data_IF_672969164582
#
_entry.id   IF_672969164582
#
_cell.length_a   1.000
_cell.length_b   1.000
_cell.length_c   1.000
_cell.angle_alpha   90.00
_cell.angle_beta   90.00
_cell.angle_gamma   90.00
#
_symmetry.space_group_name_H-M   'P 1'
#
loop_
_entity.id
_entity.type
_entity.pdbx_description
1 polymer ?
#
# COMPACT_ATOMS: atom_id res chain seq x y z
N UNK A 1 -4.16 -19.84 33.49
CA UNK A 1 -5.19 -18.88 32.87
C UNK A 1 -6.80 -18.82 33.37
N UNK A 2 -6.73 -19.42 34.64
CA UNK A 2 -8.13 -19.51 35.51
C UNK A 2 -8.28 -17.93 36.09
N UNK A 3 -7.98 -17.24 35.87
CA UNK A 3 -7.73 -15.66 36.62
C UNK A 3 -8.53 -14.62 35.42
N UNK A 4 -8.34 -15.00 34.04
CA UNK A 4 -9.14 -14.51 33.02
C UNK A 4 -10.09 -14.74 32.74
N UNK A 5 -11.47 -14.17 32.09
CA UNK A 5 -12.64 -14.56 31.55
C UNK A 5 -12.58 -12.98 30.20
N UNK A 6 -12.40 -14.20 28.97
CA UNK A 6 -12.83 -12.95 27.85
C UNK A 6 -14.18 -12.97 27.18
N UNK A 7 -14.44 -12.51 26.46
CA UNK A 7 -15.93 -12.60 25.98
C UNK A 7 -15.71 -10.74 25.17
N UNK A 8 -17.27 -11.34 24.10
CA UNK A 8 -17.25 -10.26 22.91
C UNK A 8 -18.33 -9.78 22.74
N UNK A 9 -18.55 -8.56 23.05
CA UNK A 9 -19.98 -7.58 22.78
C UNK A 9 -20.83 -8.07 21.34
N UNK A 10 -22.15 -8.24 21.23
CA UNK A 10 -22.60 -8.87 19.88
C UNK A 10 -22.46 -7.65 19.22
N UNK A 11 -22.86 -5.56 19.93
CA UNK A 11 -23.29 -4.74 19.39
C UNK A 11 -21.75 -4.48 18.87
N UNK A 12 -20.83 -4.31 18.96
CA UNK A 12 -19.37 -4.26 18.71
C UNK A 12 -18.98 -5.67 17.61
N UNK A 13 -19.84 -6.68 17.57
CA UNK A 13 -19.48 -7.64 16.96
C UNK A 13 -20.05 -7.55 15.68
N UNK A 14 -19.86 -6.84 14.64
CA UNK A 14 -20.57 -7.08 13.68
C UNK A 14 -19.81 -8.22 12.57
N UNK A 15 -20.77 -8.87 11.42
CA UNK A 15 -20.57 -9.44 10.30
C UNK A 15 -18.95 -9.21 9.57
N UNK A 16 -18.84 -7.88 10.01
CA UNK A 16 -17.43 -7.31 9.23
C UNK A 16 -16.57 -7.02 9.94
N UNK A 17 -16.53 -7.18 11.62
CA UNK A 17 -15.58 -7.16 12.64
C UNK A 17 -15.56 -8.51 13.33
N UNK A 18 -14.80 -9.50 13.00
CA UNK A 18 -14.90 -10.40 13.70
C UNK A 18 -14.94 -10.48 15.44
N UNK A 19 -13.77 -9.83 15.03
CA UNK A 19 -12.79 -9.78 16.64
C UNK A 19 -12.32 -8.58 17.04
N UNK A 20 -13.01 -7.55 16.84
CA UNK A 20 -12.56 -6.24 17.44
C UNK A 20 -13.16 -5.97 18.74
N UNK A 21 -12.51 -6.01 20.04
CA UNK A 21 -12.73 -5.12 21.25
C UNK A 21 -13.24 -6.78 21.96
N UNK A 22 -12.27 -7.74 22.08
CA UNK A 22 -12.50 -8.57 22.73
C UNK A 22 -12.49 -7.81 24.34
N UNK A 23 -13.52 -8.18 25.48
CA UNK A 23 -13.46 -7.43 26.69
C UNK A 23 -12.67 -9.01 27.73
N UNK A 24 -11.90 -8.56 28.16
CA UNK A 24 -10.82 -9.20 29.10
C UNK A 24 -10.91 -8.97 30.27
N UNK A 25 -11.71 -9.78 31.05
CA UNK A 25 -12.03 -9.57 32.83
C UNK A 25 -10.54 -10.52 33.24
N UNK A 26 -9.97 -9.70 34.00
CA UNK A 26 -9.10 -10.18 35.04
C UNK A 26 -9.15 -10.21 36.46
N UNK A 27 -9.00 -11.56 37.04
CA UNK A 27 -9.57 -11.84 38.33
C UNK A 27 -8.37 -11.74 39.53
N UNK A 28 -8.15 -10.97 40.38
CA UNK A 28 -7.06 -11.35 41.16
C UNK A 28 -6.60 -12.99 42.32
N UNK A 29 -8.23 -12.83 42.52
CA UNK A 29 -8.17 -14.83 42.35
C UNK A 29 -8.31 -15.67 41.53
N UNK A 30 -8.23 -16.88 41.57
CA UNK A 30 -8.57 -17.79 40.24
C UNK A 30 -10.20 -18.11 40.33
N UNK A 31 -11.03 -17.92 39.01
CA UNK A 31 -12.35 -17.94 39.32
C UNK A 31 -12.44 -19.80 39.33
N UNK A 32 -13.54 -19.83 40.74
CA UNK A 32 -13.81 -21.26 40.97
C UNK A 32 -14.79 -22.05 39.74
N UNK A 33 -14.88 -23.40 40.45
CA UNK A 33 -16.00 -23.69 39.10
C UNK A 33 -17.62 -23.57 39.53
N UNK A 34 -18.23 -23.05 40.47
CA UNK A 34 -19.07 -22.05 41.17
C UNK A 34 -19.15 -21.13 40.27
N UNK A 35 -18.58 -20.26 40.17
CA UNK A 35 -18.04 -18.76 40.04
C UNK A 35 -18.19 -18.27 38.37
N UNK A 36 -17.28 -19.80 37.93
CA UNK A 36 -16.81 -19.82 36.33
C UNK A 36 -18.93 -20.19 35.40
N UNK A 37 -19.25 -20.88 36.32
CA UNK A 37 -20.50 -21.36 36.21
C UNK A 37 -21.78 -19.96 35.97
N UNK A 38 -21.64 -19.21 37.15
CA UNK A 38 -22.38 -18.58 37.39
C UNK A 38 -22.34 -17.01 36.51
N UNK A 39 -20.82 -17.00 36.16
CA UNK A 39 -20.45 -16.43 35.18
C UNK A 39 -20.67 -16.38 33.86
N UNK A 40 -20.64 -17.78 32.97
CA UNK A 40 -21.40 -18.17 31.95
C UNK A 40 -22.72 -17.78 31.35
N UNK A 41 -23.55 -18.09 32.94
CA UNK A 41 -25.22 -17.49 32.99
C UNK A 41 -25.29 -15.98 32.44
N UNK A 42 -24.50 -14.99 33.30
CA UNK A 42 -24.53 -13.55 33.35
C UNK A 42 -24.29 -13.26 32.36
N UNK A 43 -22.99 -13.69 31.70
CA UNK A 43 -22.13 -13.36 30.71
C UNK A 43 -23.45 -13.32 29.06
N UNK A 44 -24.26 -14.72 29.46
CA UNK A 44 -25.25 -14.85 28.36
C UNK A 44 -26.63 -14.43 28.25
N UNK A 45 -27.13 -14.00 29.35
CA UNK A 45 -28.41 -13.09 30.08
C UNK A 45 -28.03 -11.54 29.78
N UNK A 46 -26.76 -11.33 30.04
CA UNK A 46 -26.13 -9.86 29.08
C UNK A 46 -26.20 -9.99 27.63
N UNK A 47 -25.91 -11.05 26.71
CA UNK A 47 -26.50 -11.10 25.70
C UNK A 47 -25.01 -11.11 25.00
N UNK A 48 -23.98 -11.18 25.85
CA UNK A 48 -22.57 -11.36 25.46
C UNK A 48 -22.05 -12.64 25.00
N UNK A 49 -21.01 -12.84 23.91
CA UNK A 49 -20.58 -13.79 23.28
C UNK A 49 -19.78 -14.49 24.69
N UNK A 50 -19.98 -15.58 25.09
CA UNK A 50 -18.66 -16.04 26.35
C UNK A 50 -17.45 -16.82 25.25
N UNK A 51 -16.25 -16.24 24.91
CA UNK A 51 -15.10 -16.86 24.09
C UNK A 51 -14.63 -17.98 25.23
N UNK A 52 -14.03 -17.59 26.60
CA UNK A 52 -13.56 -18.42 27.47
C UNK A 52 -13.98 -17.93 28.92
N UNK A 53 -13.93 -18.89 29.49
CA UNK A 53 -15.08 -19.04 31.13
C UNK A 53 -14.49 -20.22 31.35
N UNK A 54 -13.09 -19.63 32.37
CA UNK A 54 -12.85 -21.18 33.09
C UNK A 54 -13.57 -21.81 33.88
N UNK A 55 -13.62 -23.17 33.60
CA UNK A 55 -14.67 -24.53 34.33
C UNK A 55 -15.99 -24.37 33.42
N UNK A 56 -16.44 -23.62 32.60
CA UNK A 56 -17.66 -23.13 32.54
C UNK A 56 -17.66 -23.34 30.75
N UNK A 57 -16.37 -22.49 30.02
CA UNK A 57 -16.60 -22.45 28.41
C UNK A 57 -15.04 -22.66 28.28
N UNK A 58 -14.26 -23.49 28.56
CA UNK A 58 -12.59 -23.63 28.13
C UNK A 58 -12.31 -24.33 26.78
N UNK A 59 -13.45 -24.48 25.98
CA UNK A 59 -12.82 -25.41 24.72
C UNK A 59 -12.33 -24.41 23.65
N UNK A 60 -10.77 -23.88 23.76
CA UNK A 60 -9.88 -23.46 23.13
C UNK A 60 -10.84 -23.15 21.56
N UNK A 61 -10.84 -22.35 21.15
CA UNK A 61 -11.13 -22.34 19.64
C UNK A 61 -10.29 -23.15 18.62
N UNK A 62 -8.91 -24.02 19.00
CA UNK A 62 -7.90 -24.34 17.88
C UNK A 62 -8.18 -26.17 18.75
N UNK A 63 -9.03 -26.44 19.58
CA UNK A 63 -9.52 -27.64 20.42
C UNK A 63 -8.96 -28.92 19.05
N UNK A 64 -9.81 -28.38 17.97
CA UNK A 64 -10.20 -29.58 17.11
C UNK A 64 -8.42 -29.62 15.81
N UNK A 65 -7.82 -28.92 15.74
CA UNK A 65 -6.88 -28.20 15.53
C UNK A 65 -5.98 -29.31 16.04
N UNK A 66 -5.87 -29.50 17.21
CA UNK A 66 -4.80 -29.89 18.55
C UNK A 66 -5.04 -31.21 18.44
N UNK A 67 -6.28 -31.79 18.60
CA UNK A 67 -7.15 -33.46 18.00
C UNK A 67 -6.34 -34.02 17.10
N UNK A 68 -6.38 -33.13 15.80
CA UNK A 68 -6.06 -33.52 14.47
C UNK A 68 -7.75 -34.16 13.97
N UNK A 69 -8.78 -33.41 13.99
CA UNK A 69 -10.08 -33.54 13.82
C UNK A 69 -10.11 -32.48 12.30
N UNK A 70 -9.35 -31.25 12.19
CA UNK A 70 -9.77 -30.46 11.27
C UNK A 70 -7.99 -30.48 10.92
N UNK A 71 -7.91 -29.57 9.91
CA UNK A 71 -6.66 -28.84 9.37
C UNK A 71 -7.05 -27.38 9.59
N UNK A 72 -5.49 -26.84 9.57
CA UNK A 72 -5.56 -25.15 9.48
C UNK A 72 -6.40 -24.48 7.86
N UNK A 73 -6.04 -25.35 6.91
CA UNK A 73 -7.02 -24.70 5.63
C UNK A 73 -8.50 -25.08 6.01
N UNK A 74 -8.93 -26.59 6.36
CA UNK A 74 -10.26 -26.63 6.72
C UNK A 74 -11.18 -25.12 7.67
N UNK A 75 -10.07 -24.87 9.09
CA UNK A 75 -10.82 -24.29 9.84
C UNK A 75 -10.46 -22.58 9.37
N UNK A 76 -9.88 -22.20 8.41
CA UNK A 76 -9.85 -20.87 7.74
C UNK A 76 -11.06 -20.35 6.44
N UNK A 77 -11.11 -21.84 6.02
CA UNK A 77 -12.15 -22.07 4.66
C UNK A 77 -13.74 -21.65 5.61
N UNK A 78 -13.79 -22.81 6.66
CA UNK A 78 -15.03 -23.19 7.45
C UNK A 78 -15.36 -21.72 8.47
N UNK A 79 -14.34 -20.67 8.78
CA UNK A 79 -14.65 -19.43 9.34
C UNK A 79 -15.36 -18.09 8.32
N UNK A 80 -17.05 -18.41 9.01
CA UNK A 80 -17.29 -17.88 8.17
C UNK A 80 -17.96 -15.64 8.38
N UNK A 81 -17.36 -15.34 9.46
CA UNK A 81 -16.72 -14.44 10.06
C UNK A 81 -16.10 -13.24 9.21
N UNK A 82 -15.20 -14.08 9.27
CA UNK A 82 -13.88 -13.44 8.26
C UNK A 82 -13.07 -13.92 7.82
N UNK A 83 -11.22 -13.20 7.66
CA UNK A 83 -10.23 -14.18 7.40
C UNK A 83 -9.31 -14.15 8.16
N UNK A 84 -8.99 -15.55 8.81
CA UNK A 84 -8.22 -15.63 10.00
C UNK A 84 -6.73 -16.55 8.88
N UNK A 85 -6.41 -16.41 7.88
CA UNK A 85 -5.58 -17.13 7.04
C UNK A 85 -4.30 -16.50 7.44
N UNK A 86 -3.08 -16.99 7.67
CA UNK A 86 -2.13 -16.35 7.81
C UNK A 86 -1.47 -15.36 6.88
N UNK A 87 -1.20 -14.48 8.02
CA UNK A 87 0.03 -13.15 6.98
C UNK A 87 1.56 -13.19 7.04
N UNK A 88 1.36 -12.26 5.58
CA UNK A 88 2.67 -12.44 4.94
C UNK A 88 3.30 -11.08 5.42
N UNK A 89 4.92 -10.62 5.49
CA UNK A 89 5.90 -9.57 5.32
C UNK A 89 4.91 -8.94 4.11
N UNK A 90 4.94 -9.12 2.72
CA UNK A 90 4.30 -9.08 1.66
C UNK A 90 2.87 -7.94 2.19
N UNK A 91 2.06 -8.54 2.78
CA UNK A 91 0.79 -8.25 3.12
C UNK A 91 0.81 -8.11 4.45
N UNK A 92 1.65 -7.02 5.30
CA UNK A 92 1.16 -7.33 6.91
C UNK A 92 -0.31 -6.65 7.56
N UNK A 93 -0.89 -7.18 6.88
CA UNK A 93 -2.02 -6.15 7.74
C UNK A 93 -3.16 -7.29 8.54
N UNK A 94 -2.70 -7.90 9.79
CA UNK A 94 -2.53 -8.64 10.94
C UNK A 94 -3.89 -8.43 11.52
N UNK A 95 -4.19 -7.25 11.78
CA UNK A 95 -5.45 -6.25 12.14
C UNK A 95 -6.87 -6.26 11.34
N UNK A 96 -6.71 -6.56 10.46
CA UNK A 96 -7.67 -6.90 9.30
C UNK A 96 -8.39 -8.15 8.91
N UNK A 97 -9.28 -8.42 9.98
CA UNK A 97 -10.43 -9.72 9.55
C UNK A 97 -11.23 -10.05 8.62
N UNK A 98 -11.21 -8.58 7.94
CA UNK A 98 -12.21 -8.31 7.27
C UNK A 98 -11.66 -9.56 5.49
N UNK A 99 -12.37 -9.90 4.72
CA UNK A 99 -12.42 -10.57 3.42
C UNK A 99 -12.45 -9.21 2.72
N UNK A 100 -11.00 -9.02 1.58
CA UNK A 100 -11.07 -7.89 0.66
C UNK A 100 -11.02 -6.22 1.47
N UNK A 101 -11.79 -5.99 1.12
CA UNK A 101 -11.56 -4.27 0.77
C UNK A 101 -12.06 -3.92 1.84
N UNK A 102 -11.74 -2.78 3.29
CA UNK A 102 -12.33 -1.83 4.16
C UNK A 102 -13.69 -1.28 3.45
N UNK A 103 -14.60 -0.94 4.45
CA UNK A 103 -15.78 -0.17 3.86
C UNK A 103 -15.37 1.51 3.40
N UNK A 104 -14.19 2.17 4.12
CA UNK A 104 -13.22 2.99 3.94
C UNK A 104 -12.99 3.14 2.68
N UNK A 105 -12.15 2.05 2.31
CA UNK A 105 -11.39 2.21 0.90
C UNK A 105 -12.06 2.08 0.04
N UNK A 106 -13.26 1.40 -0.02
CA UNK A 106 -14.67 0.65 -0.78
C UNK A 106 -14.74 2.09 -1.36
N UNK A 107 -15.90 2.85 0.00
CA UNK A 107 -16.19 4.32 -0.23
C UNK A 107 -15.26 4.92 -0.68
N UNK A 108 -13.56 5.25 -0.90
CA UNK A 108 -12.47 5.76 -1.49
C UNK A 108 -12.45 5.41 -2.85
N UNK A 109 -12.73 4.59 -3.23
CA UNK A 109 -12.20 3.97 -4.47
C UNK A 109 -13.90 4.34 -5.38
N UNK A 110 -15.13 4.46 -4.45
CA UNK A 110 -15.84 5.07 -5.33
C UNK A 110 -15.86 6.43 -5.49
N UNK A 111 -15.61 7.01 -4.34
CA UNK A 111 -15.36 9.00 -4.61
C UNK A 111 -14.25 8.93 -5.58
N UNK A 112 -13.57 7.75 -6.04
CA UNK A 112 -11.91 8.07 -7.11
C UNK A 112 -12.96 7.75 -8.19
N UNK A 113 -13.76 6.64 -8.41
CA UNK A 113 -14.52 7.22 -9.84
C UNK A 113 -14.88 8.57 -10.40
N UNK A 114 -15.61 8.79 -9.35
CA UNK A 114 -16.42 9.96 -9.35
C UNK A 114 -15.75 11.13 -9.69
N UNK A 115 -14.10 11.11 -9.20
CA UNK A 115 -13.19 12.07 -9.51
C UNK A 115 -12.87 12.28 -10.91
N UNK A 116 -11.92 10.83 -11.03
CA UNK A 116 -12.05 10.36 -12.46
C UNK A 116 -13.14 11.00 -13.44
N UNK A 117 -14.25 10.54 -13.54
CA UNK A 117 -15.29 10.54 -14.46
C UNK A 117 -15.40 12.49 -14.72
N UNK A 118 -15.28 13.18 -13.26
CA UNK A 118 -15.23 14.44 -13.62
C UNK A 118 -14.03 14.96 -14.51
N UNK A 119 -12.77 14.51 -13.60
CA UNK A 119 -11.14 15.02 -14.55
C UNK A 119 -11.46 14.45 -16.30
N UNK A 120 -11.94 13.63 -16.86
CA UNK A 120 -12.17 13.25 -17.73
C UNK A 120 -13.20 14.42 -18.54
N UNK A 121 -14.27 14.19 -17.77
CA UNK A 121 -15.06 15.12 -18.70
C UNK A 121 -14.38 16.54 -18.75
N UNK A 122 -14.03 17.06 -17.81
CA UNK A 122 -12.75 18.61 -17.44
C UNK A 122 -11.69 18.51 -18.62
N UNK A 123 -11.16 17.23 -18.94
CA UNK A 123 -10.53 17.12 -19.93
C UNK A 123 -10.50 16.95 -21.38
N UNK A 124 -11.87 16.54 -21.83
CA UNK A 124 -12.74 16.88 -23.11
C UNK A 124 -13.39 17.90 -23.46
N UNK A 125 -13.12 18.87 -22.31
CA UNK A 125 -13.37 20.39 -22.27
C UNK A 125 -12.46 20.65 -22.61
N UNK A 126 -11.43 20.65 -22.02
CA UNK A 126 -10.07 21.48 -22.21
C UNK A 126 -9.46 21.10 -23.76
N UNK A 127 -9.42 19.76 -24.07
CA UNK A 127 -9.01 19.59 -24.94
C UNK A 127 -9.75 20.53 -26.46
N UNK A 128 -10.80 21.26 -26.35
CA UNK A 128 -10.92 22.32 -27.22
C UNK A 128 -10.72 23.29 -27.09
N UNK A 129 -9.72 23.72 -25.97
CA UNK A 129 -8.64 24.46 -26.16
C UNK A 129 -7.49 24.49 -26.79
N UNK A 130 -6.90 23.77 -26.06
CA UNK A 130 -5.43 23.12 -26.41
C UNK A 130 -5.75 22.27 -27.61
N UNK A 131 -5.46 22.85 -28.85
CA UNK A 131 -5.96 22.66 -29.84
C UNK A 131 -4.32 22.09 -30.54
N UNK A 132 -3.12 22.61 -30.30
CA UNK A 132 -1.85 21.84 -30.73
C UNK A 132 -1.17 20.82 -30.06
N UNK A 133 -0.45 19.71 -30.45
CA UNK A 133 0.09 18.66 -30.02
C UNK A 133 -0.84 17.74 -29.62
N UNK A 134 0.24 16.41 -29.33
CA UNK A 134 -0.76 15.13 -29.27
C UNK A 134 -0.68 15.21 -27.23
N UNK A 135 -2.08 15.84 -26.94
CA UNK A 135 -2.64 15.99 -26.29
C UNK A 135 -3.07 14.50 -24.73
N UNK A 136 -3.77 13.69 -25.81
CA UNK A 136 -4.07 12.35 -25.32
C UNK A 136 -2.40 11.88 -24.41
N UNK A 137 -2.15 11.88 -25.28
CA UNK A 137 -0.40 11.27 -25.12
C UNK A 137 0.08 11.86 -24.18
N UNK A 138 -0.07 13.44 -24.22
CA UNK A 138 0.88 14.20 -22.87
C UNK A 138 -0.05 13.76 -21.49
N UNK A 139 -1.48 13.71 -21.61
CA UNK A 139 -2.05 13.78 -20.41
C UNK A 139 -1.81 12.29 -19.63
N UNK A 140 -1.72 11.25 -21.01
CA UNK A 140 -1.38 9.63 -20.56
C UNK A 140 -0.04 9.31 -19.73
N UNK A 141 1.23 10.24 -20.41
CA UNK A 141 2.35 10.27 -19.67
C UNK A 141 2.07 10.93 -18.52
N UNK A 142 1.36 11.74 -17.62
CA UNK A 142 1.82 12.76 -17.00
C UNK A 142 0.32 11.66 -15.62
N UNK A 143 -0.36 11.22 -16.06
CA UNK A 143 -1.43 10.15 -15.18
C UNK A 143 -0.33 9.20 -14.80
N UNK A 144 0.44 8.67 -15.38
CA UNK A 144 1.06 7.02 -15.68
C UNK A 144 2.11 7.40 -14.84
N UNK A 145 3.11 8.83 -15.29
CA UNK A 145 4.07 9.53 -14.25
C UNK A 145 3.50 9.55 -12.60
N UNK A 146 2.13 10.24 -12.43
CA UNK A 146 1.55 10.34 -11.01
C UNK A 146 1.48 8.88 -10.15
N UNK A 147 0.41 7.84 -10.73
CA UNK A 147 0.38 6.87 -10.34
C UNK A 147 1.35 6.00 -10.01
N UNK A 148 1.93 6.19 -11.26
CA UNK A 148 3.69 5.43 -10.49
C UNK A 148 4.44 5.49 -9.45
N UNK A 149 4.70 6.64 -9.56
CA UNK A 149 5.41 7.38 -8.31
C UNK A 149 4.65 7.12 -7.57
N UNK A 150 3.62 7.25 -6.97
CA UNK A 150 2.71 7.00 -5.78
C UNK A 150 2.79 4.85 -5.70
N UNK A 151 2.54 4.58 -6.24
CA UNK A 151 2.70 3.25 -6.38
C UNK A 151 4.31 2.79 -5.79
N UNK A 152 4.98 2.96 -6.56
CA UNK A 152 6.60 2.67 -6.15
C UNK A 152 6.81 3.33 -4.58
N UNK A 153 6.56 4.60 -4.18
CA UNK A 153 6.59 5.19 -2.72
C UNK A 153 5.87 4.58 -1.65
N UNK A 154 4.63 4.43 -2.09
CA UNK A 154 4.00 3.90 -1.09
C UNK A 154 4.25 2.07 -0.23
N UNK A 155 4.68 1.67 -1.86
CA UNK A 155 4.82 0.21 -1.69
C UNK A 155 6.42 0.16 -0.90
N UNK A 156 7.20 0.60 -1.45
CA UNK A 156 8.87 1.08 -0.60
C UNK A 156 8.79 1.50 1.07
N UNK A 157 7.95 2.76 1.04
CA UNK A 157 7.53 2.78 2.40
C UNK A 157 6.98 2.04 3.08
N UNK A 158 6.25 0.80 2.92
CA UNK A 158 5.23 0.46 3.99
C UNK A 158 6.04 -0.95 3.98
N UNK A 159 6.79 -1.14 3.03
CA UNK A 159 7.92 -2.78 3.01
C UNK A 159 9.17 -2.63 3.92
N UNK A 160 9.61 -1.06 3.76
CA UNK A 160 10.29 -0.92 5.12
C UNK A 160 10.11 -0.21 6.42
N UNK A 161 8.83 -0.60 6.56
CA UNK A 161 8.43 -0.73 8.18
C UNK A 161 8.79 -1.24 8.77
N UNK A 162 8.58 -2.24 8.09
CA UNK A 162 8.87 -4.15 8.99
C UNK A 162 10.58 -3.85 9.26
N UNK A 163 11.35 -3.07 8.59
CA UNK A 163 12.55 -3.14 8.60
C UNK A 163 13.34 -2.54 9.71
N UNK A 164 12.48 -1.04 9.64
CA UNK A 164 13.26 -0.03 11.01
C UNK A 164 12.54 -0.12 11.69
N UNK A 165 11.09 -0.75 11.61
CA UNK A 165 10.31 -1.36 12.83
C UNK A 165 9.14 -0.17 13.43
N UNK A 166 9.42 0.56 13.03
CA UNK A 166 9.04 2.49 13.03
C UNK A 166 8.20 2.97 12.14
N UNK A 167 6.83 3.41 12.40
CA UNK A 167 6.12 3.74 11.26
C UNK A 167 6.90 5.29 10.30
N UNK A 168 6.60 5.78 12.20
CA UNK A 168 7.06 7.54 11.71
C UNK A 168 8.79 7.51 11.43
N UNK A 169 9.47 6.50 11.73
CA UNK A 169 11.04 6.59 11.31
C UNK A 169 11.29 6.25 9.86
N UNK A 170 10.28 5.51 9.29
CA UNK A 170 10.01 4.91 7.79
C UNK A 170 9.75 5.97 6.94
N UNK A 171 8.86 6.56 7.32
CA UNK A 171 8.13 7.95 6.78
C UNK A 171 9.44 9.00 6.75
N UNK A 172 9.84 9.61 7.82
CA UNK A 172 11.19 10.63 7.41
C UNK A 172 12.59 10.01 7.12
N UNK A 173 13.12 9.14 7.01
CA UNK A 173 14.38 8.62 5.83
C UNK A 173 13.73 8.47 4.91
N UNK A 174 12.65 7.88 4.34
CA UNK A 174 11.83 7.16 3.15
C UNK A 174 11.28 8.55 2.34
N UNK A 175 10.93 9.28 2.76
CA UNK A 175 10.55 10.62 2.26
C UNK A 175 11.91 11.79 2.13
N UNK A 176 13.09 11.88 3.03
CA UNK A 176 14.33 12.24 2.88
C UNK A 176 14.89 11.63 1.74
N UNK A 177 15.28 10.22 1.69
CA UNK A 177 15.43 9.24 0.82
C UNK A 177 15.15 9.93 -0.79
N UNK A 178 13.60 9.98 -0.78
CA UNK A 178 13.22 10.04 -1.89
C UNK A 178 13.05 11.57 -2.04
N UNK A 179 13.04 12.26 -1.58
CA UNK A 179 13.01 13.64 -2.22
C UNK A 179 14.71 13.98 -2.61
N UNK A 180 15.71 14.03 -1.84
CA UNK A 180 16.66 13.67 -1.94
C UNK A 180 17.12 13.54 -3.55
N UNK A 181 16.84 11.85 -3.57
CA UNK A 181 17.52 11.46 -5.00
C UNK A 181 16.35 11.83 -6.19
N UNK A 182 14.71 12.02 -6.17
CA UNK A 182 14.61 12.84 -7.02
C UNK A 182 14.80 14.65 -7.35
N UNK A 183 15.41 14.82 -6.52
CA UNK A 183 15.47 16.33 -6.60
C UNK A 183 17.31 16.49 -7.14
N UNK A 184 18.09 15.16 -6.98
CA UNK A 184 19.16 15.48 -7.72
C UNK A 184 19.37 14.47 -9.09
N UNK A 185 18.04 13.42 -9.39
CA UNK A 185 17.59 12.93 -10.33
C UNK A 185 17.00 14.11 -11.40
N UNK A 186 16.36 15.09 -10.91
CA UNK A 186 15.87 16.44 -11.95
C UNK A 186 17.12 16.96 -12.06
N UNK A 187 17.65 17.28 -11.26
CA UNK A 187 19.13 18.63 -11.54
C UNK A 187 20.01 17.62 -12.50
N UNK A 188 19.86 16.48 -13.19
CA UNK A 188 20.99 15.90 -13.69
C UNK A 188 20.44 15.20 -14.95
N UNK A 189 18.80 15.60 -14.96
CA UNK A 189 18.12 15.08 -16.12
C UNK A 189 18.28 16.63 -16.87
N UNK A 190 18.51 17.80 -16.40
CA UNK A 190 18.07 19.09 -17.10
C UNK A 190 19.66 19.16 -17.71
N UNK A 191 20.71 18.05 -17.32
CA UNK A 191 22.32 18.71 -18.50
C UNK A 191 22.38 17.56 -19.14
N UNK A 192 21.43 16.16 -18.77
CA UNK A 192 21.89 14.95 -19.53
C UNK A 192 20.81 15.07 -21.10
N UNK A 193 19.75 16.25 -20.67
CA UNK A 193 18.48 15.70 -21.62
C UNK A 193 19.18 16.92 -23.41
N UNK A 194 20.23 17.82 -22.59
CA UNK A 194 20.24 18.96 -23.87
C UNK A 194 21.02 18.37 -25.40
N UNK A 195 20.77 16.72 -25.16
CA UNK A 195 21.35 16.31 -26.74
C UNK A 195 20.12 15.56 -26.87
N UNK A 196 19.19 14.93 -26.01
CA UNK A 196 18.44 13.56 -26.34
C UNK A 196 17.28 13.70 -25.01
N UNK A 197 16.15 14.94 -24.85
CA UNK A 197 15.64 14.71 -23.50
C UNK A 197 14.86 12.91 -23.68
N UNK A 198 14.66 12.82 -24.90
CA UNK A 198 13.15 11.64 -24.52
C UNK A 198 14.06 10.21 -24.77
N UNK A 199 15.44 10.07 -24.78
CA UNK A 199 16.10 8.85 -24.39
C UNK A 199 16.62 8.93 -23.09
N UNK A 200 16.83 9.93 -21.87
CA UNK A 200 16.65 10.37 -20.99
C UNK A 200 15.69 9.59 -20.02
N UNK A 201 14.31 10.17 -20.53
CA UNK A 201 13.04 9.73 -20.28
C UNK A 201 12.74 8.72 -20.46
N UNK A 202 13.34 7.30 -21.56
CA UNK A 202 13.54 6.33 -21.83
C UNK A 202 14.39 5.57 -20.53
N UNK A 203 15.41 6.16 -20.40
CA UNK A 203 16.36 4.65 -19.51
C UNK A 203 15.77 5.04 -17.88
N UNK A 204 15.22 6.36 -18.05
CA UNK A 204 15.16 6.42 -16.25
C UNK A 204 13.80 5.73 -16.42
N UNK A 205 13.01 5.55 -17.11
CA UNK A 205 11.51 5.13 -16.88
C UNK A 205 11.85 3.67 -16.90
N UNK A 206 12.71 2.85 -17.73
CA UNK A 206 13.25 1.60 -17.96
C UNK A 206 14.12 1.23 -16.71
N UNK A 207 14.36 2.22 -15.85
CA UNK A 207 15.43 2.18 -14.99
C UNK A 207 14.73 1.87 -13.48
N UNK A 208 13.49 2.86 -13.42
CA UNK A 208 12.34 2.67 -11.91
C UNK A 208 12.07 1.19 -12.76
N UNK A 209 11.34 0.85 -14.04
CA UNK A 209 10.82 -0.27 -13.59
C UNK A 209 11.45 -1.50 -13.29
N UNK A 210 13.34 -1.29 -13.81
CA UNK A 210 13.90 -2.93 -13.46
C UNK A 210 14.06 -2.40 -11.73
N UNK A 211 14.24 -1.27 -11.46
CA UNK A 211 14.25 -1.18 -10.24
C UNK A 211 13.28 -1.62 -9.14
N UNK A 212 11.90 -1.28 -9.55
CA UNK A 212 10.73 -1.60 -9.00
C UNK A 212 10.52 -3.47 -8.82
N UNK A 213 11.08 -3.81 -9.67
CA UNK A 213 11.13 -5.98 -10.27
C UNK A 213 12.02 -6.04 -8.84
N UNK A 214 13.32 -5.78 -8.83
CA UNK A 214 14.19 -5.59 -8.39
C UNK A 214 13.34 -5.35 -6.30
N UNK A 215 13.29 -4.41 -6.32
CA UNK A 215 12.52 -3.90 -5.03
C UNK A 215 11.13 -4.83 -4.24
N UNK A 216 10.72 -5.53 -5.33
CA UNK A 216 9.42 -6.45 -5.33
C UNK A 216 10.50 -7.79 -5.09
N UNK A 217 11.10 -8.33 -5.43
CA UNK A 217 11.59 -9.82 -5.34
C UNK A 217 12.87 -10.09 -5.25
N UNK A 218 13.99 -8.97 -4.99
CA UNK A 218 15.42 -9.18 -4.16
C UNK A 218 15.10 -8.42 -2.73
N UNK A 219 14.54 -7.26 -2.50
CA UNK A 219 15.00 -6.72 -1.19
C UNK A 219 14.55 -7.30 -0.39
N UNK A 220 13.19 -7.94 -0.02
CA UNK A 220 12.86 -8.96 0.74
C UNK A 220 14.14 -9.33 1.68
N UNK A 221 14.23 -10.36 0.79
CA UNK A 221 15.84 -11.52 1.46
C UNK A 221 16.83 -10.48 1.55
N UNK A 222 16.89 -9.56 1.34
CA UNK A 222 18.03 -8.75 1.65
C UNK A 222 17.96 -7.96 2.82
N UNK A 223 16.48 -7.52 2.74
CA UNK A 223 16.33 -6.90 4.62
C UNK A 223 16.71 -7.77 5.52
N UNK A 224 16.05 -9.22 5.48
CA UNK A 224 16.03 -10.06 6.29
C UNK A 224 17.49 -10.61 6.77
N UNK A 225 18.21 -10.49 5.72
CA UNK A 225 19.51 -10.84 6.54
C UNK A 225 20.54 -9.55 6.82
N UNK A 226 19.71 -8.12 6.87
CA UNK A 226 20.47 -7.25 6.85
C UNK A 226 20.01 -6.96 8.79
N UNK A 227 18.79 -7.41 8.45
CA UNK A 227 17.59 -7.20 9.72
C UNK A 227 18.48 -6.91 11.12
N UNK A 228 19.86 -7.82 11.67
CA UNK A 228 20.68 -8.13 12.87
C UNK A 228 21.62 -6.23 12.86
N UNK A 229 21.33 -5.55 11.98
CA UNK A 229 21.96 -4.36 12.15
C UNK A 229 21.55 -3.09 13.11
N UNK A 230 22.31 -2.60 13.45
CA UNK A 230 22.41 -1.65 14.29
C UNK A 230 21.09 -0.63 13.72
N UNK A 231 20.86 0.69 14.58
CA UNK A 231 19.84 1.50 13.75
C UNK A 231 20.06 2.53 12.46
N UNK A 232 21.53 2.85 12.56
CA UNK A 232 22.61 3.84 11.99
C UNK A 232 22.69 2.78 10.45
N UNK A 233 23.09 1.59 10.93
CA UNK A 233 23.03 0.91 9.91
C UNK A 233 22.25 0.44 8.97
N UNK A 234 20.75 -0.01 9.58
CA UNK A 234 19.70 0.01 9.03
C UNK A 234 18.97 1.39 8.12
N UNK A 235 19.04 2.30 8.78
CA UNK A 235 18.77 3.86 8.29
C UNK A 235 20.16 3.54 7.18
N UNK A 236 21.14 3.70 6.97
CA UNK A 236 21.98 4.01 5.64
C UNK A 236 21.60 2.76 4.59
N UNK A 237 21.04 1.77 5.24
CA UNK A 237 20.68 0.60 4.16
C UNK A 237 19.25 1.45 3.56
N UNK A 238 18.23 1.67 4.19
CA UNK A 238 17.22 2.34 3.10
C UNK A 238 17.43 3.68 2.48
N UNK A 239 18.58 4.19 2.88
CA UNK A 239 18.92 5.48 2.00
C UNK A 239 19.74 4.95 1.16
N UNK A 240 20.22 4.50 0.89
CA UNK A 240 20.67 3.61 -0.07
C UNK A 240 20.20 2.65 -1.09
N UNK A 241 19.25 2.12 -0.67
CA UNK A 241 18.23 1.09 -1.41
C UNK A 241 17.27 1.77 -2.24
N UNK A 242 16.63 3.31 -1.21
CA UNK A 242 15.98 4.31 -2.01
C UNK A 242 16.57 4.89 -3.52
N UNK A 243 17.84 5.72 -2.95
CA UNK A 243 18.49 6.50 -3.53
C UNK A 243 18.41 6.68 -5.07
N UNK A 244 18.79 5.02 -5.73
CA UNK A 244 18.97 4.94 -7.32
C UNK A 244 17.34 4.85 -7.62
N UNK A 245 16.91 4.50 -7.17
CA UNK A 245 15.46 4.32 -7.48
C UNK A 245 14.27 5.67 -8.02
N UNK A 246 14.85 6.64 -6.42
CA UNK A 246 14.43 8.10 -6.16
C UNK A 246 14.75 8.55 -7.50
N UNK A 247 16.34 8.41 -7.39
CA UNK A 247 17.49 9.46 -8.45
C UNK A 247 16.34 9.23 -10.10
N UNK A 248 16.26 7.89 -10.44
CA UNK A 248 15.64 7.56 -12.15
C UNK A 248 14.01 8.76 -11.65
N UNK A 249 13.00 8.22 -10.44
CA UNK A 249 12.27 8.41 -10.64
C UNK A 249 12.07 10.48 -10.97
N UNK A 250 12.73 10.92 -10.56
CA UNK A 250 13.40 12.59 -10.53
C UNK A 250 13.08 12.94 -12.04
N UNK A 251 13.52 12.28 -12.90
CA UNK A 251 14.04 12.41 -14.87
C UNK A 251 12.60 13.06 -15.44
N UNK A 252 11.65 11.74 -15.17
CA UNK A 252 10.97 12.16 -16.66
C UNK A 252 10.10 12.72 -16.58
N UNK A 253 9.53 13.83 -15.18
CA UNK A 253 8.81 14.72 -14.78
C UNK A 253 9.08 15.87 -15.69
N UNK A 254 10.03 16.87 -15.13
CA UNK A 254 10.46 17.85 -15.74
C UNK A 254 10.89 17.69 -17.11
N UNK A 255 11.24 16.44 -17.56
CA UNK A 255 11.49 16.80 -19.37
C UNK A 255 10.24 16.30 -20.04
N UNK A 256 9.43 15.35 -19.24
CA UNK A 256 7.94 15.22 -20.06
C UNK A 256 7.53 17.29 -19.73
N UNK A 257 7.74 17.69 -18.62
CA UNK A 257 6.95 18.86 -18.90
C UNK A 257 7.52 20.27 -19.75
N UNK A 258 9.13 19.94 -20.03
CA UNK A 258 9.78 20.65 -21.19
C UNK A 258 9.21 20.30 -22.73
N UNK A 259 9.19 18.74 -23.41
CA UNK A 259 8.32 18.48 -23.80
C UNK A 259 6.93 18.96 -24.28
N UNK A 260 6.16 18.83 -22.93
CA UNK A 260 4.81 19.54 -23.12
C UNK A 260 4.60 20.80 -23.77
N UNK A 261 5.45 21.83 -23.08
CA UNK A 261 5.58 23.17 -23.46
C UNK A 261 5.78 22.88 -24.72
N UNK A 262 6.83 22.44 -25.30
CA UNK A 262 7.71 22.66 -27.00
C UNK A 262 6.45 22.06 -27.64
N UNK A 263 5.86 20.85 -27.78
CA UNK A 263 5.00 20.33 -28.34
C UNK A 263 3.03 20.56 -28.13
N UNK A 264 2.87 21.16 -27.12
CA UNK A 264 1.32 21.71 -26.70
C UNK A 264 1.40 22.83 -26.44
N UNK A 265 2.37 23.73 -26.11
CA UNK A 265 2.19 25.19 -25.68
C UNK A 265 2.28 25.22 -24.22
N UNK A 266 2.26 26.74 -23.56
CA UNK A 266 2.32 26.52 -22.23
C UNK A 266 1.18 26.60 -21.46
N UNK A 267 -0.25 26.78 -22.24
CA UNK A 267 -1.54 25.93 -21.76
C UNK A 267 -1.65 24.49 -21.19
N UNK A 268 -0.47 23.50 -21.86
CA UNK A 268 -0.29 22.13 -21.07
C UNK A 268 0.24 22.57 -19.98
N UNK A 269 1.29 23.15 -19.01
CA UNK A 269 1.92 22.56 -17.79
C UNK A 269 0.87 22.98 -16.87
N UNK A 270 -0.20 23.49 -16.72
CA UNK A 270 -0.74 23.94 -15.75
C UNK A 270 -1.93 22.15 -15.65
N UNK A 271 -2.15 22.06 -16.76
CA UNK A 271 -3.11 20.83 -17.06
C UNK A 271 -2.38 19.20 -16.92
N UNK A 272 -0.82 19.66 -16.96
CA UNK A 272 0.19 18.40 -16.69
C UNK A 272 0.29 18.30 -14.91
N UNK A 273 0.31 19.12 -14.70
CA UNK A 273 -0.03 19.34 -12.99
C UNK A 273 -0.70 18.70 -12.26
N UNK A 274 -2.26 19.00 -13.01
CA UNK A 274 -3.30 18.70 -12.25
C UNK A 274 -3.66 17.23 -12.48
N UNK A 275 -3.89 16.86 -14.12
CA UNK A 275 -3.42 15.22 -14.10
C UNK A 275 -2.88 14.38 -13.03
N UNK A 276 -1.44 14.85 -13.38
CA UNK A 276 -0.75 13.88 -12.37
C UNK A 276 -1.01 14.24 -10.72
N UNK A 277 -1.53 14.82 -10.25
CA UNK A 277 -1.90 15.20 -8.62
C UNK A 277 -3.19 14.50 -8.73
N UNK A 278 -4.20 14.27 -9.50
CA UNK A 278 -5.39 13.26 -9.80
C UNK A 278 -4.74 12.30 -9.42
N UNK A 279 -3.99 11.39 -10.48
CA UNK A 279 -3.69 10.42 -10.73
C UNK A 279 -2.19 10.11 -9.59
N UNK A 280 -1.74 11.23 -8.59
CA UNK A 280 -1.25 10.29 -7.69
C UNK A 280 -2.19 9.77 -6.53
N UNK A 281 -3.32 11.11 -6.29
CA UNK A 281 -4.77 10.66 -5.58
C UNK A 281 -4.81 9.33 -6.04
N UNK A 282 -5.17 8.91 -7.01
CA UNK A 282 -5.68 7.48 -7.60
C UNK A 282 -4.53 6.50 -7.33
N UNK A 283 -3.03 6.79 -7.19
CA UNK A 283 -2.14 5.98 -7.28
C UNK A 283 -2.12 5.37 -5.67
N UNK A 284 -2.45 6.46 -4.71
CA UNK A 284 -2.38 6.12 -3.43
C UNK A 284 -3.48 5.33 -3.11
N UNK A 285 -4.53 5.50 -3.02
CA UNK A 285 -5.35 4.35 -3.21
C UNK A 285 -5.39 2.71 -3.83
N UNK A 286 -5.03 2.71 -4.91
CA UNK A 286 -4.52 1.67 -5.71
C UNK A 286 -4.13 0.96 -4.70
N UNK A 287 -2.52 1.58 -4.20
CA UNK A 287 -1.31 1.18 -4.21
C UNK A 287 -1.77 0.44 -2.65
N UNK A 288 -2.52 1.00 -1.43
CA UNK A 288 -2.90 0.30 -0.30
C UNK A 288 -3.77 -0.84 -1.03
N UNK A 289 -5.20 -0.78 -2.14
CA UNK A 289 -6.02 -1.79 -2.29
C UNK A 289 -4.88 -2.92 -2.52
N UNK A 290 -4.30 -3.04 -3.54
CA UNK A 290 -3.18 -3.81 -4.12
C UNK A 290 -2.57 -4.70 -3.25
N UNK A 291 -1.78 -3.67 -1.96
CA UNK A 291 -0.76 -3.65 -0.79
C UNK A 291 -2.00 -5.17 0.30
N UNK A 292 -3.30 -4.83 0.50
CA UNK A 292 -4.38 -5.88 1.04
C UNK A 292 -4.94 -6.66 0.52
N UNK A 293 -4.84 -6.69 -1.16
CA UNK A 293 -5.19 -7.87 -1.64
C UNK A 293 -4.10 -9.15 -2.06
N UNK A 294 -3.05 -8.41 -2.54
CA UNK A 294 -1.95 -9.14 -3.66
C UNK A 294 -1.10 -9.07 -2.67
N UNK A 295 -0.47 -7.96 -1.76
CA UNK A 295 1.03 -7.42 -1.23
C UNK A 295 1.22 -6.86 -1.92
N UNK A 296 2.60 -5.72 -1.32
CA UNK A 296 3.32 -4.81 -1.83
C UNK A 296 3.89 -5.03 -3.48
N UNK A 297 4.31 -6.26 -3.54
CA UNK A 297 4.75 -7.13 -4.86
C UNK A 297 3.95 -6.53 -5.81
N UNK A 298 2.42 -7.26 -5.95
CA UNK A 298 1.88 -6.10 -6.69
C UNK A 298 1.38 -5.04 -6.75
N UNK A 299 1.90 -4.11 -6.21
CA UNK A 299 1.81 -2.72 -6.09
C UNK A 299 2.82 -1.74 -7.37
N UNK A 300 4.16 -2.84 -6.65
CA UNK A 300 5.51 -2.66 -7.26
C UNK A 300 5.48 -3.32 -8.72
N UNK A 301 5.10 -4.08 -9.13
CA UNK A 301 5.08 -4.72 -10.61
C UNK A 301 3.52 -3.73 -11.19
N UNK A 302 3.10 -3.59 -10.90
CA UNK A 302 2.25 -2.41 -11.46
C UNK A 302 2.61 -1.44 -11.59
N UNK A 303 3.65 -0.90 -10.94
CA UNK A 303 4.20 0.56 -11.14
C UNK A 303 5.28 0.26 -12.08
N UNK A 304 6.12 -0.75 -11.83
CA UNK A 304 6.77 -1.24 -13.32
C UNK A 304 6.19 -1.26 -14.88
N UNK A 305 5.15 -1.62 -14.66
CA UNK A 305 4.43 -1.62 -15.55
C UNK A 305 4.14 -0.34 -16.30
N UNK A 306 3.62 0.85 -15.62
CA UNK A 306 3.42 2.15 -15.71
C UNK A 306 4.43 2.97 -16.34
N UNK A 307 6.05 2.38 -15.74
CA UNK A 307 6.89 3.65 -15.94
C UNK A 307 7.76 2.72 -17.60
N UNK A 308 7.02 1.52 -17.72
CA UNK A 308 7.34 0.51 -18.96
C UNK A 308 6.53 1.18 -19.90
N UNK A 309 5.38 1.69 -19.24
CA UNK A 309 4.31 2.35 -20.17
C UNK A 309 5.22 4.09 -20.74
N UNK A 310 5.25 4.85 -19.49
CA UNK A 310 6.18 5.99 -19.70
C UNK A 310 7.30 5.98 -20.87
N UNK A 311 7.85 4.95 -20.68
CA UNK A 311 9.39 4.60 -21.26
C UNK A 311 8.45 4.98 -22.93
N UNK A 312 7.87 4.24 -23.27
CA UNK A 312 7.17 3.77 -24.81
C UNK A 312 6.59 5.05 -24.84
N UNK A 313 5.77 5.93 -24.36
CA UNK A 313 5.42 6.98 -25.05
C UNK A 313 6.40 8.33 -24.71
N UNK A 314 7.52 8.52 -24.02
CA UNK A 314 7.99 9.23 -23.59
C UNK A 314 9.47 8.55 -25.08
N UNK A 315 9.33 7.67 -25.16
CA UNK A 315 10.29 7.45 -26.57
C UNK A 315 9.54 7.76 -28.12
N UNK A 316 8.22 7.72 -28.01
CA UNK A 316 7.43 8.34 -29.21
C UNK A 316 7.59 9.62 -29.28
N UNK A 317 7.50 10.41 -28.19
CA UNK A 317 7.30 11.81 -28.15
C UNK A 317 9.02 12.72 -28.42
N UNK A 318 10.27 11.55 -28.85
CA UNK A 318 11.17 11.78 -29.11
C UNK A 318 11.30 12.34 -31.01
N UNK A 319 10.35 11.15 -31.36
CA UNK A 319 10.40 11.15 -32.59
C UNK A 319 9.18 12.56 -33.02
#
# INVERSE_FOLDING_TARGET
VRHIVVLLDPDLVSAQDPFRSPVMLIYREPVTPEQGAALLTDIQQAGFIPLFVPHAQERPPLSLLATGETTLDDLVADFSRGDISATFDDAPFFYEFRRGLPDLLRQLLVGLAVLLLLGLGYLFWRRRVVKRGPFWQLTAYFALLGMGFMLVELAVIQRLTLFLGHPMRVLSVALFAILLGSGLGSWAAGRMAKKSPSRVILISALAVAVLALLFAFFVPALLDRLAGLSLAGRVGTVVLLILPIAFALGMPFPLGLQQARQKAGQSMIPLAWGVNGVASVVGSVTAVSLAMLWGFGAALLLAGMLYGLVALLGWQNGR
#
